data_IF_222712156783
#
_entry.id   IF_222712156783
#
_cell.length_a   1.000
_cell.length_b   1.000
_cell.length_c   1.000
_cell.angle_alpha   90.00
_cell.angle_beta   90.00
_cell.angle_gamma   90.00
#
_symmetry.space_group_name_H-M   'P 1'
#
loop_
_entity.id
_entity.type
_entity.pdbx_description
1 polymer ?
#
# COMPACT_ATOMS: atom_id res chain seq x y z
N UNK A 1 -9.17 2.13 17.99
CA UNK A 1 -10.10 1.10 16.52
C UNK A 1 -9.08 0.88 16.04
N UNK A 2 -7.93 1.57 15.33
CA UNK A 2 -6.78 0.99 14.84
C UNK A 2 -5.35 -0.31 15.35
N UNK A 3 -5.31 0.19 16.66
CA UNK A 3 -4.36 -0.44 17.78
C UNK A 3 -4.12 -1.83 17.17
N UNK A 4 -5.01 -2.80 16.74
CA UNK A 4 -4.82 -4.28 16.26
C UNK A 4 -4.01 -3.97 15.18
N UNK A 5 -4.21 -3.30 14.17
CA UNK A 5 -3.23 -3.21 12.79
C UNK A 5 -2.26 -2.50 12.76
N UNK A 6 -2.43 -1.06 13.74
CA UNK A 6 -0.78 -0.87 13.87
C UNK A 6 -0.36 -1.74 14.46
N UNK A 7 -0.29 -2.67 15.30
CA UNK A 7 0.27 -3.73 16.17
C UNK A 7 0.78 -4.61 15.14
N UNK A 8 -0.13 -5.54 14.35
CA UNK A 8 -0.01 -5.74 13.45
C UNK A 8 1.64 -5.23 12.15
N UNK A 9 1.16 -4.05 11.98
CA UNK A 9 1.96 -3.72 11.30
C UNK A 9 3.41 -3.13 11.45
N UNK A 10 3.38 -3.15 12.93
CA UNK A 10 4.34 -2.72 13.62
C UNK A 10 5.84 -3.99 13.80
N UNK A 11 5.06 -5.02 13.57
CA UNK A 11 5.59 -6.54 14.13
C UNK A 11 6.12 -6.86 12.40
N UNK A 12 5.65 -7.25 11.89
CA UNK A 12 5.65 -7.31 10.06
C UNK A 12 6.59 -6.52 9.55
N UNK A 13 7.44 -7.45 8.75
CA UNK A 13 8.81 -6.70 8.16
C UNK A 13 8.13 -6.89 7.03
N UNK A 14 7.76 -7.78 5.95
CA UNK A 14 7.31 -7.70 4.83
C UNK A 14 5.63 -7.65 5.04
N UNK A 15 5.39 -6.24 3.91
CA UNK A 15 3.83 -5.98 3.74
C UNK A 15 3.52 -6.37 2.33
N UNK A 16 2.54 -6.68 1.80
CA UNK A 16 2.11 -6.61 0.06
C UNK A 16 0.69 -5.80 0.71
N UNK A 17 0.82 -4.84 -0.13
CA UNK A 17 -0.69 -3.73 -0.42
C UNK A 17 -0.98 -4.09 -1.70
N UNK A 18 -2.42 -4.19 -1.45
CA UNK A 18 -3.37 -4.50 -2.45
C UNK A 18 -4.25 -3.80 -2.84
N UNK A 19 -4.11 -3.35 -3.87
CA UNK A 19 -5.15 -2.39 -4.65
C UNK A 19 -6.41 -3.48 -5.52
N UNK A 20 -7.46 -2.75 -5.08
CA UNK A 20 -8.85 -2.51 -5.60
C UNK A 20 -9.05 -2.82 -7.38
N UNK A 21 -9.58 -3.79 -8.08
CA UNK A 21 -9.89 -4.08 -9.11
C UNK A 21 -9.90 -3.41 -10.60
N UNK A 22 -10.44 -1.93 -9.87
CA UNK A 22 -10.75 -0.67 -10.80
C UNK A 22 -10.04 0.27 -9.66
N UNK A 23 -8.94 0.95 -10.40
CA UNK A 23 -7.87 1.87 -9.20
C UNK A 23 -8.10 3.11 -9.80
N UNK A 24 -8.40 4.08 -8.89
CA UNK A 24 -9.00 5.30 -9.12
C UNK A 24 -7.36 6.31 -8.62
N UNK A 25 -7.50 7.63 -8.81
CA UNK A 25 -5.98 8.14 -8.08
C UNK A 25 -6.12 7.77 -6.53
N UNK A 26 -7.49 7.62 -5.85
CA UNK A 26 -7.43 7.40 -4.58
C UNK A 26 -6.30 6.14 -4.32
N UNK A 27 -7.12 5.01 -4.55
CA UNK A 27 -6.65 4.04 -4.23
C UNK A 27 -4.69 3.86 -4.87
N UNK A 28 -4.54 4.58 -5.74
CA UNK A 28 -3.31 4.45 -6.23
C UNK A 28 -2.42 5.46 -5.49
N UNK A 29 -3.07 6.44 -5.41
CA UNK A 29 -2.31 7.62 -4.37
C UNK A 29 -1.83 6.68 -2.96
N UNK A 30 -3.07 6.38 -2.04
CA UNK A 30 -3.30 5.77 -1.02
C UNK A 30 -2.12 4.80 -0.93
N UNK A 31 -2.38 3.42 -2.07
CA UNK A 31 -1.07 2.80 -2.23
C UNK A 31 0.58 3.12 -2.23
N UNK A 32 0.92 4.31 -2.71
CA UNK A 32 1.93 4.63 -2.59
C UNK A 32 2.42 5.55 -1.62
N UNK A 33 1.62 6.50 -1.06
CA UNK A 33 1.71 6.94 0.27
C UNK A 33 1.87 6.27 1.62
N UNK A 34 1.46 4.40 1.43
CA UNK A 34 2.07 3.87 2.36
C UNK A 34 2.70 3.00 1.90
N UNK A 35 3.63 2.72 0.92
CA UNK A 35 4.70 2.07 0.37
C UNK A 35 5.59 2.97 1.09
N UNK A 36 5.48 4.22 0.87
CA UNK A 36 6.47 5.51 1.34
C UNK A 36 7.30 5.31 2.66
N UNK A 37 5.70 5.42 3.45
CA UNK A 37 5.48 5.62 5.18
C UNK A 37 6.37 3.92 5.74
N UNK A 38 5.54 3.23 5.33
CA UNK A 38 6.11 1.94 5.42
C UNK A 38 7.76 1.39 5.02
N UNK A 39 7.78 2.07 4.07
CA UNK A 39 9.55 1.94 3.73
C UNK A 39 10.54 2.78 4.27
N UNK A 40 10.16 3.75 4.70
CA UNK A 40 10.91 4.74 5.92
C UNK A 40 10.91 4.40 7.13
N UNK A 41 9.85 3.06 7.69
CA UNK A 41 9.85 2.52 9.06
C UNK A 41 10.91 0.90 8.99
N UNK A 42 11.04 1.05 7.92
CA UNK A 42 12.59 0.12 6.93
C UNK A 42 11.73 -1.47 6.62
N UNK A 43 10.62 -1.30 6.46
CA UNK A 43 9.43 -2.27 5.77
C UNK A 43 10.11 -2.73 4.81
N UNK A 44 10.22 -3.68 4.06
CA UNK A 44 10.06 -4.54 2.58
C UNK A 44 8.10 -4.32 2.53
N UNK A 45 8.04 -3.61 1.56
CA UNK A 45 6.92 -3.28 0.83
C UNK A 45 6.52 -3.66 -0.56
N UNK A 46 5.49 -4.56 -0.97
CA UNK A 46 5.36 -4.96 -1.99
C UNK A 46 3.72 -4.67 -2.70
N UNK A 47 3.55 -3.51 -3.78
CA UNK A 47 2.66 -2.99 -4.50
C UNK A 47 2.08 -4.15 -4.95
N UNK A 48 0.60 -4.66 -5.18
CA UNK A 48 -0.20 -5.47 -6.16
C UNK A 48 -1.00 -4.59 -6.43
N UNK A 49 -1.15 -4.11 -7.82
CA UNK A 49 -2.34 -4.21 -8.72
C UNK A 49 -3.12 -5.81 -9.36
N UNK A 50 -4.02 -6.15 -9.42
CA UNK A 50 -4.74 -6.84 -10.26
C UNK A 50 -5.07 -6.40 -11.81
N UNK A 51 -4.83 -4.95 -12.10
CA UNK A 51 -5.02 -4.61 -13.56
C UNK A 51 -3.93 -3.75 -13.82
N UNK A 52 -4.27 -3.52 -15.06
CA UNK A 52 -3.09 -1.69 -15.38
C UNK A 52 -3.86 -0.70 -14.75
N UNK A 53 -3.03 0.17 -13.70
CA UNK A 53 -3.39 1.43 -13.70
C UNK A 53 -3.36 2.53 -14.91
N UNK A 54 -4.51 3.09 -14.68
CA UNK A 54 -4.82 4.07 -15.78
C UNK A 54 -3.57 4.93 -16.40
N UNK A 55 -3.45 5.08 -18.04
CA UNK A 55 -2.97 5.93 -18.57
C UNK A 55 -2.27 7.53 -17.66
N UNK A 56 -3.74 8.10 -17.23
CA UNK A 56 -3.61 9.36 -16.44
C UNK A 56 -3.37 9.11 -15.17
N UNK A 57 -3.12 8.16 -14.84
CA UNK A 57 -2.54 7.75 -13.35
C UNK A 57 -1.25 7.48 -13.11
N UNK A 58 -0.71 7.51 -14.20
CA UNK A 58 0.99 7.05 -14.46
C UNK A 58 1.99 7.75 -14.99
#
# INVERSE_FOLDING_TARGET
>A
MFDEVIRAVQRADKIIIIQAENPDGDSVGSSLALEEILGDMGKQVTLYCPVAVPKYLR
#
